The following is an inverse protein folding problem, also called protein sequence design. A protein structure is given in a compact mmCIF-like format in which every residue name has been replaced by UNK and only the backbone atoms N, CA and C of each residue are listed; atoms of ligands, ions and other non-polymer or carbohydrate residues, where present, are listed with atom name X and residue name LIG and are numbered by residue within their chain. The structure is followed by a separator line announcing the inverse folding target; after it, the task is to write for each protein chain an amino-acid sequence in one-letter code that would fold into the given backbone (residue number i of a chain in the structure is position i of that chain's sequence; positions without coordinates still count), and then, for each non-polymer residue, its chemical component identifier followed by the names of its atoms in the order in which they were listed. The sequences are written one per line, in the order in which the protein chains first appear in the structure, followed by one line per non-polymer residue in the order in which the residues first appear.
data_IF_399354833022
#
_entry.id   IF_399354833022
#
_cell.length_a   1.000
_cell.length_b   1.000
_cell.length_c   1.000
_cell.angle_alpha   90.00
_cell.angle_beta   90.00
_cell.angle_gamma   90.00
#
_symmetry.space_group_name_H-M   'P 1'
#
loop_
_entity.id
_entity.type
_entity.pdbx_description
1 polymer ?
#
# COMPACT_ATOMS: atom_id res chain seq x y z
N UNK A 1 36.92 -9.24 -19.74
CA UNK A 1 36.25 -8.72 -18.79
C UNK A 1 35.17 -9.39 -18.85
N UNK A 2 34.25 -10.10 -17.70
CA UNK A 2 33.23 -11.41 -17.76
C UNK A 2 32.59 -10.84 -16.77
N UNK A 3 31.30 -10.23 -17.84
CA UNK A 3 29.95 -9.84 -17.76
C UNK A 3 29.40 -10.93 -17.11
N UNK A 4 29.85 -11.96 -16.19
CA UNK A 4 28.76 -12.80 -15.16
C UNK A 4 27.23 -11.93 -14.95
N UNK A 5 26.66 -12.37 -15.74
CA UNK A 5 25.17 -12.11 -15.78
C UNK A 5 24.48 -12.16 -14.08
N UNK A 6 24.28 -11.14 -13.81
CA UNK A 6 23.90 -11.08 -12.35
C UNK A 6 22.38 -11.45 -12.40
N UNK A 7 22.14 -12.57 -11.81
CA UNK A 7 20.98 -13.67 -11.96
C UNK A 7 20.14 -12.64 -11.34
N UNK A 8 19.09 -11.96 -11.83
CA UNK A 8 17.55 -11.62 -11.26
C UNK A 8 17.21 -12.41 -10.56
N UNK A 9 16.42 -11.91 -9.64
CA UNK A 9 15.45 -12.51 -8.35
C UNK A 9 14.05 -12.65 -9.56
N UNK A 10 13.66 -13.82 -9.36
CA UNK A 10 12.45 -13.86 -9.99
C UNK A 10 11.28 -13.29 -10.13
N UNK A 11 10.82 -13.00 -8.41
CA UNK A 11 9.50 -12.30 -7.78
C UNK A 11 9.77 -10.81 -8.44
N UNK A 12 10.91 -10.19 -8.50
CA UNK A 12 11.28 -8.45 -8.25
C UNK A 12 11.80 -8.43 -9.99
N UNK A 13 12.62 -8.88 -10.45
CA UNK A 13 13.57 -8.97 -11.21
C UNK A 13 14.95 -7.93 -10.59
N UNK A 14 15.04 -7.82 -9.37
CA UNK A 14 16.48 -7.27 -8.82
C UNK A 14 17.75 -7.71 -9.46
N UNK A 15 18.85 -7.56 -9.54
CA UNK A 15 19.78 -8.09 -9.99
C UNK A 15 20.95 -7.89 -8.28
N UNK A 16 21.68 -8.81 -8.10
CA UNK A 16 22.45 -8.73 -7.97
C UNK A 16 22.30 -8.94 -6.10
N UNK A 17 20.87 -9.07 -5.43
CA UNK A 17 20.27 -9.11 -4.58
C UNK A 17 20.62 -10.49 -3.52
N UNK A 18 20.88 -11.37 -4.91
CA UNK A 18 20.75 -13.08 -3.75
C UNK A 18 19.94 -13.64 -3.50
N UNK A 19 18.48 -13.01 -3.92
CA UNK A 19 17.33 -13.67 -3.80
C UNK A 19 16.11 -12.72 -2.91
N UNK A 20 15.32 -13.50 -2.64
CA UNK A 20 14.36 -12.90 -1.34
C UNK A 20 15.08 -12.47 -0.11
N UNK A 21 16.51 -13.12 0.64
CA UNK A 21 17.11 -12.72 1.59
C UNK A 21 17.66 -10.94 1.40
N UNK A 22 18.56 -10.83 0.13
CA UNK A 22 19.28 -9.44 -0.10
C UNK A 22 18.05 -8.72 -0.24
N UNK A 23 16.72 -8.94 -1.14
CA UNK A 23 15.56 -8.17 -0.92
C UNK A 23 15.28 -7.40 0.38
N UNK A 24 14.74 -8.45 0.99
CA UNK A 24 14.69 -7.61 2.37
C UNK A 24 15.61 -7.20 3.27
N UNK A 25 16.74 -7.46 2.95
CA UNK A 25 18.42 -6.49 3.49
C UNK A 25 18.05 -5.07 2.78
N UNK A 26 18.10 -4.93 1.33
CA UNK A 26 17.96 -3.56 1.07
C UNK A 26 16.36 -3.42 1.35
N UNK A 27 14.95 -3.73 1.80
CA UNK A 27 13.99 -3.58 2.14
C UNK A 27 14.11 -2.76 3.56
N UNK A 28 14.38 -3.59 4.27
CA UNK A 28 15.22 -3.07 6.15
C UNK A 28 15.87 -1.69 5.74
N UNK A 29 17.13 -1.81 4.91
CA UNK A 29 17.87 -0.47 5.30
C UNK A 29 16.88 0.71 4.66
N UNK A 30 16.00 0.52 3.76
CA UNK A 30 15.02 1.39 2.96
C UNK A 30 14.34 1.93 4.15
N UNK A 31 13.82 0.86 4.69
CA UNK A 31 12.56 1.43 5.87
C UNK A 31 13.59 2.06 6.96
N UNK A 32 14.97 1.45 7.57
CA UNK A 32 15.87 1.87 8.55
C UNK A 32 15.40 3.52 8.31
N UNK A 33 15.58 4.04 6.90
CA UNK A 33 15.76 5.53 6.67
C UNK A 33 14.95 6.01 6.56
N UNK A 34 13.98 5.83 5.73
CA UNK A 34 12.48 6.22 6.19
C UNK A 34 11.88 6.42 7.32
N UNK A 35 12.46 5.93 8.80
CA UNK A 35 11.62 6.14 9.40
C UNK A 35 12.70 6.84 10.32
N UNK A 36 14.12 7.35 10.25
CA UNK A 36 15.18 8.29 10.53
C UNK A 36 14.98 9.70 9.67
N UNK A 37 14.13 9.65 8.75
CA UNK A 37 13.91 11.42 8.10
C UNK A 37 12.47 10.81 7.45
N UNK A 38 11.80 12.02 8.41
CA UNK A 38 10.51 12.80 8.01
C UNK A 38 10.14 13.03 6.81
N UNK A 39 11.12 13.57 6.20
CA UNK A 39 10.99 13.66 4.70
C UNK A 39 11.15 12.72 3.58
N UNK A 40 11.86 11.67 4.01
CA UNK A 40 11.45 9.98 3.21
C UNK A 40 10.36 9.78 3.55
N UNK A 41 10.18 9.62 4.94
CA UNK A 41 8.60 8.50 5.52
C UNK A 41 7.55 9.08 4.65
N UNK A 42 7.18 10.04 3.73
CA UNK A 42 6.42 10.33 2.95
C UNK A 42 6.49 9.59 1.88
N UNK A 43 7.48 8.63 1.95
CA UNK A 43 7.33 7.37 0.58
C UNK A 43 7.08 6.69 1.04
N UNK A 44 6.92 6.32 2.79
CA UNK A 44 7.03 4.70 3.33
C UNK A 44 6.06 3.66 2.74
N UNK A 45 4.62 4.49 2.49
CA UNK A 45 3.35 3.66 2.42
C UNK A 45 3.32 3.08 1.25
N UNK A 46 3.69 3.86 -0.29
CA UNK A 46 4.93 3.82 -1.45
C UNK A 46 5.35 2.49 -1.38
N UNK A 47 6.78 2.63 -0.83
CA UNK A 47 7.56 1.95 -0.45
C UNK A 47 7.42 0.26 0.03
N UNK A 48 6.61 0.31 1.32
CA UNK A 48 5.97 -0.94 1.78
C UNK A 48 4.96 -1.96 0.55
N UNK A 49 4.12 -1.28 -0.30
CA UNK A 49 2.87 -1.83 -0.69
C UNK A 49 3.60 -1.79 -2.07
N UNK A 50 4.36 -1.39 -2.80
CA UNK A 50 5.54 -1.59 -4.02
C UNK A 50 6.21 -3.03 -3.90
N UNK A 51 7.05 -3.02 -2.44
CA UNK A 51 7.49 -4.41 -2.20
C UNK A 51 6.89 -5.56 -2.11
N UNK A 52 5.80 -5.61 -1.09
CA UNK A 52 4.80 -6.36 -0.99
C UNK A 52 3.89 -6.86 -1.94
N UNK A 53 3.72 -5.95 -3.02
CA UNK A 53 3.12 -6.60 -4.49
C UNK A 53 3.93 -7.24 -5.49
N UNK A 54 5.30 -6.81 -5.06
CA UNK A 54 6.32 -7.60 -6.05
C UNK A 54 6.96 -8.82 -5.37
N UNK A 55 6.91 -9.25 -3.83
CA UNK A 55 7.26 -10.27 -3.12
C UNK A 55 6.29 -11.01 -2.62
N UNK A 56 4.97 -11.35 -3.01
CA UNK A 56 3.72 -12.01 -3.19
C UNK A 56 3.81 -13.41 -2.41
N UNK A 57 4.82 -14.44 -2.31
CA UNK A 57 4.70 -15.82 -2.00
C UNK A 57 4.89 -15.33 -0.73
N UNK A 58 5.87 -14.28 -0.02
CA UNK A 58 5.53 -14.00 2.16
C UNK A 58 4.85 -12.74 2.03
N UNK A 59 4.74 -11.66 1.10
CA UNK A 59 3.54 -11.33 1.82
C UNK A 59 2.07 -10.84 1.74
N UNK A 60 1.60 -11.76 0.40
CA UNK A 60 -0.08 -11.84 0.17
C UNK A 60 0.03 -12.79 -0.04
N UNK A 61 0.17 -13.92 1.25
CA UNK A 61 -0.30 -14.86 1.50
C UNK A 61 -1.82 -15.02 1.62
N UNK A 62 -2.57 -14.37 2.08
CA UNK A 62 -4.12 -14.28 2.45
C UNK A 62 -4.54 -13.45 1.19
N UNK A 63 -5.79 -13.30 1.17
CA UNK A 63 -6.28 -12.39 -0.03
C UNK A 63 -6.34 -11.10 0.68
N UNK A 64 -6.98 -11.19 2.40
CA UNK A 64 -6.65 -10.13 3.15
C UNK A 64 -5.46 -9.07 3.01
N UNK A 65 -4.82 -9.51 3.14
CA UNK A 65 -3.28 -8.91 3.19
C UNK A 65 -2.62 -8.14 1.47
N UNK A 66 -3.51 -9.25 0.47
CA UNK A 66 -3.47 -8.51 -1.12
C UNK A 66 -3.96 -7.70 -0.98
N UNK A 67 -5.60 -7.61 -0.82
CA UNK A 67 -6.48 -6.78 -0.82
C UNK A 67 -5.56 -4.95 -0.06
N UNK A 68 -5.38 -5.33 1.77
CA UNK A 68 -4.64 -4.08 1.79
C UNK A 68 -3.65 -3.50 1.29
N UNK A 69 -2.58 -3.95 0.56
CA UNK A 69 -1.30 -3.17 -0.13
C UNK A 69 -2.28 -3.25 -1.74
N UNK A 70 -2.83 -3.88 -2.32
CA UNK A 70 -3.70 -3.14 -3.39
C UNK A 70 -4.69 -2.18 -3.36
N UNK A 71 -5.18 -2.01 -1.96
CA UNK A 71 -6.01 -0.61 -1.67
C UNK A 71 -5.21 0.26 -1.59
N UNK A 72 -4.22 0.18 -0.86
CA UNK A 72 -3.16 1.13 -0.25
C UNK A 72 -2.68 1.58 -1.53
N UNK A 73 -2.03 1.13 -2.30
CA UNK A 73 -1.19 1.50 -3.37
C UNK A 73 -1.94 2.17 -4.38
N UNK A 74 -3.23 1.69 -4.36
CA UNK A 74 -4.53 2.64 -5.33
C UNK A 74 -4.69 3.69 -4.58
N UNK A 75 -4.55 3.73 -3.46
CA UNK A 75 -5.24 5.38 -2.76
C UNK A 75 -4.31 5.89 -3.13
N UNK A 76 -2.68 5.73 -2.81
CA UNK A 76 -1.70 6.74 -2.70
C UNK A 76 -1.54 7.18 -3.82
N UNK A 77 -1.88 6.54 -5.21
CA UNK A 77 -2.11 6.49 -6.63
C UNK A 77 -2.66 7.70 -7.18
N UNK A 78 -4.12 7.15 -6.99
CA UNK A 78 -5.23 7.54 -7.42
C UNK A 78 -6.10 8.69 -6.79
N UNK A 79 -6.35 8.36 -5.60
CA UNK A 79 -6.84 9.51 -4.38
C UNK A 79 -5.74 10.45 -4.06
N UNK A 80 -4.89 10.31 -3.29
CA UNK A 80 -3.96 11.32 -2.90
C UNK A 80 -2.55 10.44 -2.00
N UNK A 81 -1.35 10.56 -1.61
CA UNK A 81 -0.75 10.28 -1.34
C UNK A 81 -1.26 10.38 0.49
N UNK A 82 -1.18 9.19 0.89
CA UNK A 82 -0.83 9.01 2.64
C UNK A 82 0.51 8.00 3.12
N UNK A 83 1.03 8.42 4.08
CA UNK A 83 1.39 8.00 5.07
C UNK A 83 1.72 6.62 5.76
N UNK A 84 0.36 6.80 5.79
CA UNK A 84 -0.36 5.02 6.43
C UNK A 84 -1.75 4.69 5.60
N UNK A 85 -1.90 3.64 5.59
CA UNK A 85 -2.99 3.00 5.50
C UNK A 85 -4.16 4.32 5.91
N UNK A 86 -5.32 4.57 4.85
CA UNK A 86 -6.31 5.38 5.42
C UNK A 86 -6.83 4.84 6.25
N UNK A 87 -7.61 5.52 7.43
CA UNK A 87 -8.42 4.68 8.27
C UNK A 87 -9.99 4.17 7.61
N UNK A 88 -10.52 4.83 6.62
CA UNK A 88 -11.52 4.31 5.85
C UNK A 88 -11.13 2.39 5.89
N UNK A 89 -10.02 2.74 4.95
CA UNK A 89 -9.63 1.20 4.43
C UNK A 89 -8.87 0.38 5.19
N UNK A 90 -8.34 0.67 6.56
CA UNK A 90 -7.54 -0.14 7.32
C UNK A 90 -9.18 -0.84 8.50
N UNK A 91 -10.20 0.15 8.75
CA UNK A 91 -11.71 -0.66 9.64
C UNK A 91 -12.44 -1.61 8.42
N UNK A 92 -12.17 -1.28 7.04
CA UNK A 92 -12.89 -2.04 5.86
C UNK A 92 -11.95 -3.52 5.69
N UNK A 93 -10.35 -3.31 5.74
CA UNK A 93 -9.88 -4.57 5.59
C UNK A 93 -9.45 -4.88 7.07
N UNK A 94 -9.82 -4.63 8.17
CA UNK A 94 -9.74 -5.29 9.54
C UNK A 94 -11.24 -5.58 10.21
N UNK A 95 -12.50 -5.27 9.35
CA UNK A 95 -14.06 -5.88 9.89
C UNK A 95 -13.85 -7.13 8.83
N UNK A 96 -15.60 -7.68 8.23
CA UNK A 96 -16.20 -8.49 8.11
C UNK A 96 -15.90 -8.88 6.42
N UNK A 97 -15.11 -8.30 5.89
CA UNK A 97 -15.44 -7.93 4.53
C UNK A 97 -14.91 -9.30 3.99
N UNK A 98 -14.66 -10.30 3.46
CA UNK A 98 -14.70 -11.21 2.75
C UNK A 98 -13.87 -10.82 1.21
N UNK A 99 -12.56 -10.71 1.21
CA UNK A 99 -11.90 -10.56 -0.15
C UNK A 99 -11.74 -11.69 -1.07
N UNK A 100 -12.37 -11.38 -2.10
CA UNK A 100 -12.20 -12.32 -3.38
C UNK A 100 -10.24 -12.33 -3.80
N UNK A 101 -9.62 -13.29 -3.65
CA UNK A 101 -8.28 -13.68 -4.32
C UNK A 101 -8.38 -13.04 -5.95
N UNK A 102 -7.42 -12.30 -5.91
CA UNK A 102 -7.42 -11.42 -7.18
C UNK A 102 -5.44 -12.60 -7.63
N UNK A 103 -5.75 -12.56 -8.97
CA UNK A 103 -4.99 -12.93 -9.61
C UNK A 103 -3.41 -12.45 -9.46
N UNK A 104 -2.38 -13.46 -9.67
CA UNK A 104 -1.34 -12.53 -9.45
C UNK A 104 -0.67 -12.56 -10.44
N UNK A 105 0.44 -11.09 -10.69
CA UNK A 105 0.99 -11.06 -12.10
C UNK A 105 1.91 -11.95 -12.05
N UNK A 106 2.51 -12.85 -12.77
CA UNK A 106 3.62 -13.49 -13.28
C UNK A 106 4.80 -13.34 -12.86
N UNK A 107 5.45 -13.89 -12.17
CA UNK A 107 7.43 -14.03 -11.89
C UNK A 107 7.88 -13.27 -13.00
N UNK A 108 8.66 -11.92 -12.54
CA UNK A 108 9.52 -11.23 -13.52
C UNK A 108 8.32 -10.06 -14.24
N UNK A 109 6.92 -9.87 -14.18
CA UNK A 109 6.15 -9.23 -14.47
C UNK A 109 5.19 -8.51 -13.41
N UNK A 110 6.42 -8.33 -12.40
CA UNK A 110 4.81 -7.31 -11.05
C UNK A 110 5.53 -6.48 -10.90
N UNK A 111 5.87 -5.46 -12.50
CA UNK A 111 6.35 -3.73 -12.44
C UNK A 111 7.81 -4.33 -13.11
N UNK A 112 8.31 -3.13 -13.61
CA UNK A 112 9.48 -2.59 -14.75
C UNK A 112 10.68 -2.10 -13.60
N UNK A 113 10.48 -1.76 -12.27
CA UNK A 113 11.20 -0.87 -10.95
C UNK A 113 10.75 -1.94 -10.47
N UNK A 114 12.21 -1.84 -9.59
CA UNK A 114 11.90 -2.88 -8.51
C UNK A 114 13.05 -1.70 -7.61
N UNK A 115 13.04 -2.67 -6.30
CA UNK A 115 13.66 -2.12 -4.76
C UNK A 115 15.15 -1.28 -5.36
N UNK A 116 16.13 -2.13 -6.01
CA UNK A 116 17.01 -0.89 -6.18
C UNK A 116 17.35 -0.29 -6.91
N UNK A 117 16.01 0.73 -7.30
CA UNK A 117 16.00 1.83 -8.02
C UNK A 117 16.42 2.90 -7.14
N UNK A 118 15.45 2.70 -5.80
CA UNK A 118 16.25 3.67 -4.47
C UNK A 118 17.43 3.50 -3.57
N UNK A 119 17.65 1.82 -3.94
CA UNK A 119 19.18 1.72 -2.97
C UNK A 119 20.50 2.96 -3.01
N UNK A 120 20.40 3.34 -4.07
CA UNK A 120 21.80 4.34 -4.73
C UNK A 120 21.44 5.95 -4.08
N UNK A 121 20.06 6.49 -4.15
CA UNK A 121 19.36 7.81 -3.89
C UNK A 121 19.99 8.00 -2.79
N UNK A 122 20.37 9.07 -2.85
CA UNK A 122 20.81 9.77 -1.58
C UNK A 122 20.17 11.35 -1.47
N UNK A 123 19.66 11.85 -2.58
CA UNK A 123 18.77 13.03 -2.23
C UNK A 123 17.14 12.90 -2.04
N UNK A 124 16.67 13.25 -0.82
CA UNK A 124 15.29 13.52 -0.67
C UNK A 124 14.72 13.14 -1.55
N UNK A 125 14.58 14.48 -2.59
CA UNK A 125 13.25 14.76 -3.51
C UNK A 125 13.48 13.84 -4.85
N UNK A 126 15.00 13.17 -4.98
CA UNK A 126 15.27 12.20 -6.12
C UNK A 126 14.51 10.95 -5.49
N UNK A 127 14.11 10.72 -4.31
CA UNK A 127 14.05 9.10 -3.68
C UNK A 127 12.54 9.50 -3.80
N UNK A 128 12.10 10.26 -3.42
CA UNK A 128 10.37 10.47 -3.97
C UNK A 128 10.05 10.34 -5.02
N UNK A 129 10.72 10.85 -5.59
CA UNK A 129 9.91 10.85 -6.76
C UNK A 129 10.39 9.08 -7.82
N UNK A 130 11.55 8.40 -7.37
CA UNK A 130 11.57 7.17 -7.67
C UNK A 130 10.85 6.00 -6.66
N UNK A 131 10.45 6.56 -5.52
CA UNK A 131 9.12 6.07 -5.23
C UNK A 131 8.19 5.99 -5.61
N UNK A 132 7.83 6.99 -6.33
CA UNK A 132 6.52 7.02 -6.79
C UNK A 132 6.26 6.28 -7.66
N UNK A 133 7.55 6.45 -9.06
CA UNK A 133 7.76 5.56 -10.11
C UNK A 133 7.85 3.95 -9.67
N UNK A 134 8.40 3.77 -8.88
CA UNK A 134 8.78 2.23 -8.68
C UNK A 134 7.02 1.70 -8.41
N UNK A 135 6.34 2.34 -7.42
CA UNK A 135 4.75 2.22 -7.16
C UNK A 135 3.76 1.96 -8.19
N UNK A 136 4.20 3.57 -8.96
CA UNK A 136 3.37 3.46 -10.31
C UNK A 136 3.50 1.87 -11.32
N UNK A 137 5.09 1.74 -11.94
CA UNK A 137 5.45 0.32 -12.44
C UNK A 137 4.60 -0.47 -11.49
N UNK A 138 5.00 -0.94 -10.77
CA UNK A 138 4.11 -2.13 -9.61
C UNK A 138 2.53 -1.85 -9.99
N UNK A 139 1.82 -1.05 -9.42
CA UNK A 139 0.52 -0.48 -9.67
C UNK A 139 0.13 -1.12 -11.50
N UNK A 140 0.58 -0.57 -12.60
CA UNK A 140 0.20 -0.71 -13.91
C UNK A 140 0.73 -2.68 -13.97
N UNK A 141 1.64 -3.06 -13.29
CA UNK A 141 2.10 -4.51 -13.91
C UNK A 141 0.11 -5.57 -12.75
N UNK A 142 -0.09 -4.90 -12.29
CA UNK A 142 -1.41 -5.11 -11.26
C UNK A 142 -2.61 -4.79 -12.01
N UNK A 143 -2.94 -4.47 -13.64
CA UNK A 143 -3.49 -3.73 -13.71
C UNK A 143 -5.36 -4.74 -14.13
N UNK A 144 -4.62 -6.16 -14.43
CA UNK A 144 -6.08 -7.08 -14.03
C UNK A 144 -6.59 -7.15 -12.58
N UNK A 145 -6.26 -6.64 -11.86
CA UNK A 145 -6.91 -6.08 -10.63
C UNK A 145 -7.47 -5.00 -10.24
N UNK A 146 -7.60 -3.89 -11.21
CA UNK A 146 -7.78 -1.83 -10.83
C UNK A 146 -8.98 -2.61 -10.51
N UNK A 147 -9.93 -2.95 -11.45
CA UNK A 147 -11.40 -2.71 -11.29
C UNK A 147 -11.61 -3.17 -9.83
N UNK A 148 -11.28 -4.25 -9.24
CA UNK A 148 -11.37 -5.06 -8.00
C UNK A 148 -11.24 -4.29 -7.11
N UNK A 149 -10.20 -4.09 -7.20
CA UNK A 149 -9.34 -2.89 -5.86
C UNK A 149 -10.05 -1.36 -5.92
N UNK A 150 -10.16 -1.11 -6.93
CA UNK A 150 -11.14 0.16 -7.17
C UNK A 150 -12.74 0.05 -6.52
N UNK A 151 -13.14 -0.90 -6.83
CA UNK A 151 -14.47 -1.41 -6.16
C UNK A 151 -13.86 -1.55 -4.66
N UNK A 152 -13.15 -1.91 -3.54
CA UNK A 152 -12.97 -2.28 -2.26
C UNK A 152 -12.76 -0.29 -1.82
N UNK A 153 -12.02 -0.18 -2.80
CA UNK A 153 -11.98 1.64 -2.05
C UNK A 153 -12.72 2.37 -1.89
N UNK A 154 -13.74 1.89 -3.19
CA UNK A 154 -14.98 2.83 -2.88
C UNK A 154 -16.13 2.14 -2.04
N UNK A 155 -15.69 0.83 -1.69
CA UNK A 155 -16.72 0.59 -0.88
C UNK A 155 -16.25 0.93 0.46
N UNK A 156 -15.20 0.74 1.06
CA UNK A 156 -14.19 1.45 2.03
C UNK A 156 -14.75 3.00 2.77
N UNK A 157 -14.78 3.60 1.83
CA UNK A 157 -15.15 4.98 1.91
C UNK A 157 -16.60 5.51 1.64
N UNK A 158 -17.50 4.88 1.04
CA UNK A 158 -18.87 4.37 1.44
C UNK A 158 -19.66 4.05 2.41
N UNK A 159 -18.76 2.86 3.34
CA UNK A 159 -18.69 2.11 4.57
C UNK A 159 -19.04 3.35 5.68
N UNK A 160 -17.50 4.41 5.69
CA UNK A 160 -17.13 5.32 6.97
C UNK A 160 -18.31 6.17 6.40
N UNK A 161 -18.68 6.85 5.65
CA UNK A 161 -19.79 7.50 4.78
C UNK A 161 -20.83 7.22 5.80
N UNK A 162 -21.58 6.33 6.01
CA UNK A 162 -22.55 5.50 6.73
C UNK A 162 -22.41 6.08 8.22
N UNK A 163 -20.76 5.29 8.27
CA UNK A 163 -21.41 5.61 10.04
C UNK A 163 -21.00 7.23 10.37
N UNK A 164 -20.51 7.79 9.76
CA UNK A 164 -20.73 9.33 10.32
C UNK A 164 -22.58 9.60 10.09
N UNK A 165 -23.31 9.75 9.19
CA UNK A 165 -24.94 9.80 9.78
C UNK A 165 -25.53 9.00 10.64
N UNK A 166 -24.97 7.58 10.90
CA UNK A 166 -25.59 7.11 12.53
C UNK A 166 -25.38 7.40 13.55
N UNK A 167 -24.95 8.91 13.42
CA UNK A 167 -24.81 9.11 14.82
C UNK A 167 -25.65 10.52 14.73
N UNK A 168 -27.19 10.33 15.56
CA UNK A 168 -27.97 11.49 15.77
C UNK A 168 -27.41 12.09 17.00
N UNK A 169 -26.87 13.31 16.33
CA UNK A 169 -27.35 14.40 17.98
C UNK A 169 -27.76 14.54 18.78
N UNK A 170 -27.92 13.67 19.55
CA UNK A 170 -29.27 13.70 20.91
C UNK A 170 -28.84 15.21 21.23
N UNK A 171 -30.07 15.46 21.58
CA UNK A 171 -30.38 17.26 22.08
C UNK A 171 -32.42 16.95 22.27
N UNK A 172 -32.98 15.93 22.72
CA UNK A 172 -34.05 15.64 23.11
C UNK A 172 -34.44 16.22 24.34
N UNK A 173 -34.34 17.54 24.20
CA UNK A 173 -34.38 18.57 25.63
C UNK A 173 -35.78 18.09 26.01
N UNK A 174 -35.65 17.31 27.16
CA UNK A 174 -36.61 17.11 28.33
C UNK A 174 -37.14 18.92 28.73
N UNK A 175 -38.46 18.95 28.37
CA UNK A 175 -38.93 19.86 29.22
C UNK A 175 -39.65 19.22 30.15
N UNK A 176 -39.32 19.37 31.51
CA UNK A 176 -39.83 18.90 32.62
C UNK A 176 -40.68 19.72 32.76
N UNK A 177 -42.38 19.35 33.00
CA UNK A 177 -43.27 20.07 33.89
C UNK A 177 -42.89 20.28 35.26
N UNK A 178 -43.14 21.89 35.50
CA UNK A 178 -43.50 22.20 37.05
C UNK A 178 -45.10 23.59 36.36
N UNK A 179 -46.05 24.08 37.02
CA UNK A 179 -46.67 23.51 37.96
C UNK A 179 -46.88 24.20 38.95
N UNK A 180 -47.63 25.17 39.08
CA UNK A 180 -48.56 25.95 40.13
C UNK A 180 -47.29 27.02 40.74
N UNK A 181 -48.03 28.24 40.60
CA UNK A 181 -47.62 29.43 41.51
C UNK A 181 -49.01 30.51 41.18
#
# INVERSE_FOLDING_TARGET
MNLASKAEYPSCGAEAVGGLAGCDEVFSRLIGREFADPVLFRAHRLTVDAYCLQHTEKYMISSKSAAAHLMGICWSLEVGESLHLPPELKRFVDGPHVFVRVAVPPQLRRGKINITHLNSLSEPREYLVASREWAQSVWLAWSSAWEQTRAWVREAQKANYHSHKATPLFGAGNAGTSGKG
#
